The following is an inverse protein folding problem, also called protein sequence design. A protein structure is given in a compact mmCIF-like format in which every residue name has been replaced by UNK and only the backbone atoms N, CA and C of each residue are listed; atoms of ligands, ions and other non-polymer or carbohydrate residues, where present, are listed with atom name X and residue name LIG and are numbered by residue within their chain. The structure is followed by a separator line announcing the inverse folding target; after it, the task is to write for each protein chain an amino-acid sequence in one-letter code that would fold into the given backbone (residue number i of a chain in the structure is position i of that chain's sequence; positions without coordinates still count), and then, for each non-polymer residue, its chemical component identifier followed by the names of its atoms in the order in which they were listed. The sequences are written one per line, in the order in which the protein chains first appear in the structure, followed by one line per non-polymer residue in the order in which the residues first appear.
data_IF_541882584350
#
_entry.id   IF_541882584350
#
_cell.length_a   1.000
_cell.length_b   1.000
_cell.length_c   1.000
_cell.angle_alpha   90.00
_cell.angle_beta   90.00
_cell.angle_gamma   90.00
#
_symmetry.space_group_name_H-M   'P 1'
#
loop_
_entity.id
_entity.type
_entity.pdbx_description
1 polymer ?
#
# COMPACT_ATOMS: atom_id res chain seq x y z
N UNK A 1 29.94 5.20 -6.40
CA UNK A 1 29.22 4.19 -7.48
C UNK A 1 27.91 3.62 -6.89
N UNK A 2 26.69 3.90 -7.37
CA UNK A 2 25.40 3.59 -6.91
C UNK A 2 25.51 2.03 -6.81
N UNK A 3 25.28 1.08 -5.72
CA UNK A 3 25.06 -0.32 -5.78
C UNK A 3 23.91 -0.77 -6.63
N UNK A 4 23.99 -2.00 -7.70
CA UNK A 4 23.64 -2.22 -7.88
C UNK A 4 21.92 -2.68 -7.57
N UNK A 5 21.86 -2.51 -6.36
CA UNK A 5 20.74 -2.87 -5.31
C UNK A 5 20.30 -2.67 -5.02
N UNK A 6 20.24 -1.06 -4.78
CA UNK A 6 20.01 -0.40 -3.60
C UNK A 6 18.12 0.18 -3.79
N UNK A 7 17.43 0.16 -2.78
CA UNK A 7 15.86 0.32 -3.04
C UNK A 7 15.99 1.71 -2.50
N UNK A 8 15.47 2.03 -3.98
CA UNK A 8 15.46 4.07 -4.18
C UNK A 8 13.31 4.25 -4.09
N UNK A 9 13.34 5.00 -2.89
CA UNK A 9 12.13 6.06 -2.60
C UNK A 9 11.36 6.44 -4.53
N UNK A 10 10.05 5.98 -4.53
CA UNK A 10 8.91 6.51 -5.60
C UNK A 10 8.57 7.29 -5.26
N UNK A 11 7.45 7.24 -4.20
CA UNK A 11 6.63 7.92 -3.17
C UNK A 11 5.96 7.38 -2.28
N UNK A 12 5.26 8.36 -1.30
CA UNK A 12 3.93 8.20 -1.02
C UNK A 12 2.96 8.64 -1.44
N UNK A 13 1.80 8.14 -1.67
CA UNK A 13 0.84 8.57 -2.25
C UNK A 13 -0.91 7.88 -1.58
N UNK A 14 -1.81 9.01 -1.33
CA UNK A 14 -2.51 9.01 -0.33
C UNK A 14 -3.97 9.48 -0.94
N UNK A 15 -5.18 9.00 -0.27
CA UNK A 15 -6.52 9.31 -0.72
C UNK A 15 -7.29 9.36 0.71
N UNK A 16 -6.40 9.18 1.77
CA UNK A 16 -6.78 9.50 2.92
C UNK A 16 -7.82 10.76 3.09
N UNK A 17 -8.95 10.81 3.32
CA UNK A 17 -10.00 11.98 3.94
C UNK A 17 -10.11 11.42 5.46
N UNK A 18 -9.90 12.60 5.79
CA UNK A 18 -9.79 13.17 7.37
C UNK A 18 -10.87 14.46 8.31
N UNK A 19 -12.05 14.14 8.36
CA UNK A 19 -12.90 14.86 8.85
C UNK A 19 -13.04 15.42 10.91
N UNK A 20 -11.65 14.95 10.97
CA UNK A 20 -11.71 15.62 12.34
C UNK A 20 -12.62 14.03 13.44
N UNK A 21 -13.14 13.67 12.80
CA UNK A 21 -13.51 12.16 13.80
C UNK A 21 -13.72 10.73 13.44
N UNK A 22 -13.54 10.75 11.60
CA UNK A 22 -12.79 9.70 10.97
C UNK A 22 -11.92 9.92 10.16
N UNK A 23 -10.70 8.72 9.90
CA UNK A 23 -10.20 8.90 8.50
C UNK A 23 -10.10 7.09 7.77
N UNK A 24 -10.78 7.68 6.77
CA UNK A 24 -10.54 6.87 5.83
C UNK A 24 -9.76 6.59 4.35
N UNK A 25 -9.97 5.57 3.94
CA UNK A 25 -8.70 5.72 2.63
C UNK A 25 -7.45 5.06 2.75
N UNK A 26 -6.31 5.30 2.31
CA UNK A 26 -4.82 4.29 2.34
C UNK A 26 -3.60 5.52 1.69
N UNK A 27 -2.71 5.01 2.53
CA UNK A 27 -1.35 5.36 1.79
C UNK A 27 -0.73 4.23 1.30
N UNK A 28 -0.39 4.55 -0.37
CA UNK A 28 0.55 3.63 -0.82
C UNK A 28 2.19 4.17 -0.64
N UNK A 29 3.05 3.50 -0.14
CA UNK A 29 4.31 3.88 -0.37
C UNK A 29 5.24 2.79 -0.70
N UNK A 30 6.31 3.86 -2.23
CA UNK A 30 6.45 2.47 -3.30
C UNK A 30 8.13 2.72 -3.43
N UNK A 31 8.47 2.13 -3.40
CA UNK A 31 10.49 1.73 -3.92
C UNK A 31 10.52 1.11 -4.92
N UNK A 32 11.56 1.70 -5.52
CA UNK A 32 12.43 0.75 -6.21
C UNK A 32 13.56 -0.26 -6.83
N UNK A 33 13.60 -0.92 -7.07
CA UNK A 33 14.39 -1.96 -6.59
C UNK A 33 14.94 -2.59 -8.00
N UNK A 34 15.63 -2.19 -8.94
CA UNK A 34 16.17 -2.23 -10.18
C UNK A 34 15.10 -2.30 -11.00
N UNK A 35 14.32 -3.17 -11.96
CA UNK A 35 12.92 -3.06 -12.67
C UNK A 35 11.76 -3.60 -11.63
N UNK A 36 12.03 -3.74 -10.17
CA UNK A 36 10.68 -4.15 -9.80
C UNK A 36 10.13 -2.93 -8.95
N UNK A 37 9.18 -3.37 -8.40
CA UNK A 37 7.70 -2.57 -7.57
C UNK A 37 8.21 -3.18 -6.51
N UNK A 38 8.41 -2.52 -4.73
CA UNK A 38 8.16 -3.14 -3.96
C UNK A 38 7.51 -1.92 -2.99
N UNK A 39 6.36 -2.38 -1.88
CA UNK A 39 5.97 -1.39 -1.22
C UNK A 39 5.07 -1.81 -0.05
N UNK A 40 4.51 -0.61 0.77
CA UNK A 40 3.24 -0.98 1.23
C UNK A 40 2.17 -0.54 1.19
N UNK A 41 1.26 -0.86 1.42
CA UNK A 41 -0.34 0.31 1.75
C UNK A 41 -0.37 -0.18 3.40
N UNK A 42 -1.22 1.00 3.50
CA UNK A 42 -1.76 1.28 5.08
C UNK A 42 -3.01 1.76 4.80
N UNK A 43 -4.00 1.53 5.69
CA UNK A 43 -5.16 1.93 5.76
C UNK A 43 -6.52 1.51 5.92
N UNK A 44 -7.68 2.02 5.88
CA UNK A 44 -8.89 1.68 6.74
C UNK A 44 -10.17 2.49 5.60
N UNK A 45 -11.37 1.48 5.85
CA UNK A 45 -12.78 2.37 5.11
C UNK A 45 -13.10 2.47 6.71
N UNK A 46 -13.05 2.40 7.97
CA UNK A 46 -13.53 2.53 8.76
C UNK A 46 -13.29 2.65 10.62
N UNK A 47 -11.72 3.52 10.41
CA UNK A 47 -10.38 3.51 11.42
C UNK A 47 -11.53 4.83 12.49
N UNK A 48 -11.49 4.20 13.64
CA UNK A 48 -12.07 5.09 14.87
C UNK A 48 -10.64 6.22 15.49
N UNK A 49 -10.57 6.64 15.65
CA UNK A 49 -9.95 7.68 16.24
C UNK A 49 -8.83 6.96 17.39
N UNK A 50 -7.44 6.76 17.46
CA UNK A 50 -7.11 6.14 17.98
C UNK A 50 -6.64 4.61 18.14
N UNK A 51 -7.24 4.16 16.35
CA UNK A 51 -6.67 2.64 16.38
C UNK A 51 -5.46 2.77 15.33
N UNK A 52 -4.93 1.84 15.22
CA UNK A 52 -3.73 1.69 14.63
C UNK A 52 -4.25 1.74 12.91
N UNK A 53 -3.73 1.74 12.50
CA UNK A 53 -3.54 1.76 11.02
C UNK A 53 -3.40 0.28 10.18
N UNK A 54 -4.06 -0.33 9.59
CA UNK A 54 -3.33 -1.92 9.51
C UNK A 54 -2.56 -1.87 8.14
N UNK A 55 -1.59 -2.72 7.99
CA UNK A 55 -0.32 -2.71 7.08
C UNK A 55 -0.21 -3.74 6.42
N UNK A 56 -0.21 -3.55 4.92
CA UNK A 56 -0.16 -5.13 4.07
C UNK A 56 1.04 -4.16 3.61
N UNK A 57 2.02 -5.89 3.28
CA UNK A 57 2.93 -5.54 1.81
C UNK A 57 2.82 -5.82 0.81
N UNK A 58 3.14 -5.09 -0.60
CA UNK A 58 2.25 -5.54 -2.04
C UNK A 58 3.29 -7.19 -2.29
N UNK A 59 1.77 -7.66 -2.19
CA UNK A 59 2.48 -8.59 -3.20
C UNK A 59 1.91 -9.28 -4.61
N UNK A 60 2.13 -9.34 -5.53
CA UNK A 60 2.01 -9.82 -6.92
C UNK A 60 1.81 -8.48 -7.78
N UNK A 61 3.20 -7.51 -7.72
CA UNK A 61 3.05 -6.50 -8.03
C UNK A 61 3.96 -6.49 -9.83
N UNK A 62 3.05 -5.98 -10.46
CA UNK A 62 3.67 -5.42 -11.67
C UNK A 62 3.44 -4.27 -12.10
N UNK A 63 4.47 -3.59 -12.75
CA UNK A 63 4.79 -2.67 -13.43
C UNK A 63 5.33 -2.13 -14.62
N UNK A 64 4.39 -1.36 -15.56
CA UNK A 64 5.22 -1.50 -16.51
C UNK A 64 5.10 -0.18 -17.06
N UNK A 65 6.68 0.82 -17.07
CA UNK A 65 7.11 2.27 -16.84
C UNK A 65 6.89 2.56 -18.22
N UNK A 66 6.41 1.98 -19.65
CA UNK A 66 5.66 2.22 -21.07
C UNK A 66 4.07 2.96 -20.71
N UNK A 67 4.00 2.48 -20.45
CA UNK A 67 2.39 1.95 -20.54
C UNK A 67 1.62 2.94 -18.91
N UNK A 68 2.36 3.31 -18.36
CA UNK A 68 2.64 3.57 -16.53
C UNK A 68 1.66 3.16 -15.76
N UNK A 69 1.47 1.19 -16.26
CA UNK A 69 0.43 1.02 -15.38
C UNK A 69 0.98 0.26 -14.18
N UNK A 70 0.40 -0.15 -13.08
CA UNK A 70 0.77 -0.69 -11.80
C UNK A 70 -0.36 -1.30 -11.26
N UNK A 71 -0.36 -2.29 -11.03
CA UNK A 71 -1.35 -3.40 -10.21
C UNK A 71 -0.44 -4.28 -8.91
N UNK A 72 -1.26 -4.34 -7.34
CA UNK A 72 -0.92 -5.03 -6.95
C UNK A 72 -1.76 -5.67 -6.02
N UNK A 73 -1.90 -6.69 -5.53
CA UNK A 73 -2.37 -7.19 -4.16
C UNK A 73 -2.15 -7.05 -2.76
N UNK A 74 -2.75 -7.59 -1.84
CA UNK A 74 -1.97 -6.96 -0.26
C UNK A 74 -3.24 -7.59 0.70
N UNK A 75 -2.11 -8.21 1.70
CA UNK A 75 -2.92 -8.83 2.44
C UNK A 75 -3.05 -7.68 4.15
N UNK A 76 -4.22 -7.69 4.54
CA UNK A 76 -4.61 -6.54 5.80
C UNK A 76 -5.51 -7.31 6.75
N UNK A 77 -5.10 -6.64 7.88
CA UNK A 77 -6.51 -6.95 8.77
C UNK A 77 -6.98 -5.84 9.51
N UNK A 78 -7.95 -5.27 8.79
CA UNK A 78 -8.99 -4.64 9.45
C UNK A 78 -9.94 -4.65 10.64
N UNK A 79 -9.95 -5.65 11.19
CA UNK A 79 -10.52 -6.53 12.50
C UNK A 79 -9.91 -7.61 12.58
N UNK A 80 -10.28 -8.25 14.28
CA UNK A 80 -9.70 -9.05 14.69
C UNK A 80 -9.49 -10.54 13.81
N UNK A 81 -10.26 -10.67 13.23
CA UNK A 81 -10.70 -11.95 12.80
C UNK A 81 -10.83 -11.82 11.03
N UNK A 82 -10.73 -10.43 10.28
CA UNK A 82 -10.80 -10.10 8.91
C UNK A 82 -9.60 -10.77 8.20
N UNK A 83 -9.70 -10.97 7.19
CA UNK A 83 -8.57 -11.79 6.04
C UNK A 83 -9.10 -10.56 5.09
N UNK A 84 -9.23 -9.91 4.92
CA UNK A 84 -9.00 -8.95 4.07
C UNK A 84 -7.77 -8.62 2.92
N UNK A 85 -8.37 -8.80 1.31
CA UNK A 85 -7.64 -8.61 0.60
C UNK A 85 -7.71 -6.90 -0.09
N UNK A 86 -6.47 -6.32 -0.71
CA UNK A 86 -6.59 -5.36 -1.06
C UNK A 86 -6.21 -5.64 -2.67
N UNK A 87 -6.69 -4.90 -3.46
CA UNK A 87 -6.27 -5.09 -4.89
C UNK A 87 -6.37 -3.92 -5.89
N UNK A 88 -5.12 -3.67 -6.29
CA UNK A 88 -5.22 -2.32 -7.15
C UNK A 88 -5.04 -2.56 -8.46
N UNK A 89 -5.48 -2.12 -9.14
CA UNK A 89 -5.02 -2.00 -10.94
C UNK A 89 -4.99 -0.24 -11.57
N UNK A 90 -4.30 0.26 -11.85
CA UNK A 90 -4.29 1.83 -12.62
C UNK A 90 -2.93 2.09 -13.01
N UNK A 91 -2.98 3.36 -12.98
CA UNK A 91 -2.32 4.13 -13.66
C UNK A 91 -0.75 4.88 -12.72
N UNK A 92 0.31 5.01 -12.64
CA UNK A 92 1.47 5.34 -11.86
C UNK A 92 2.03 6.90 -12.54
N UNK A 93 1.60 7.64 -12.25
CA UNK A 93 2.21 8.99 -12.60
C UNK A 93 3.44 9.45 -11.04
N UNK A 94 3.91 10.63 -12.02
CA UNK A 94 4.95 11.12 -10.72
C UNK A 94 4.57 11.93 -9.64
N UNK A 95 3.08 12.17 -9.56
CA UNK A 95 2.22 12.76 -9.02
C UNK A 95 1.27 12.20 -8.08
N UNK A 96 0.32 10.85 -9.34
CA UNK A 96 -0.65 10.42 -8.92
C UNK A 96 -0.76 8.87 -9.01
N UNK A 97 -1.56 8.00 -7.91
CA UNK A 97 -2.10 6.67 -8.09
C UNK A 97 -3.09 7.00 -8.76
N UNK A 98 -3.88 6.22 -9.85
CA UNK A 98 -5.45 6.34 -10.28
C UNK A 98 -5.54 5.17 -10.83
N UNK A 99 -6.75 4.42 -10.29
CA UNK A 99 -7.37 3.25 -10.96
C UNK A 99 -8.08 2.83 -9.70
N UNK A 100 -8.72 1.35 -10.05
CA UNK A 100 -9.54 0.52 -9.63
C UNK A 100 -9.03 -0.26 -7.82
N UNK A 101 -9.61 0.41 -7.00
CA UNK A 101 -9.06 -0.42 -5.79
C UNK A 101 -10.78 -1.36 -6.07
N UNK A 102 -10.24 -2.69 -5.10
CA UNK A 102 -11.27 -4.09 -4.94
C UNK A 102 -10.74 -4.48 -3.46
N UNK A 103 -11.75 -4.54 -2.48
CA UNK A 103 -11.95 -4.60 -1.44
C UNK A 103 -12.61 -6.35 -1.07
N UNK A 104 -12.12 -7.20 -0.71
CA UNK A 104 -12.71 -8.67 -0.30
C UNK A 104 -12.46 -9.05 1.26
N UNK A 105 -13.27 -9.53 2.17
CA UNK A 105 -13.20 -10.22 3.47
C UNK A 105 -12.96 -11.64 2.83
N UNK A 106 -11.64 -12.33 3.11
CA UNK A 106 -12.02 -13.54 2.50
C UNK A 106 -12.51 -14.69 3.62
N UNK A 107 -12.35 -13.87 4.89
CA UNK A 107 -13.07 -14.53 6.25
C UNK A 107 -14.70 -15.02 5.96
N UNK A 108 -15.47 -13.82 5.12
CA UNK A 108 -16.98 -13.97 5.35
C UNK A 108 -17.10 -14.10 3.41
N UNK A 109 -18.78 -14.35 3.39
CA UNK A 109 -18.83 -14.63 2.02
C UNK A 109 -19.47 -13.16 1.79
N UNK A 110 -18.97 -12.15 2.92
CA UNK A 110 -19.15 -10.88 2.05
C UNK A 110 -19.25 -10.16 0.54
N UNK A 111 -20.35 -9.25 0.08
CA UNK A 111 -19.78 -9.06 -1.32
C UNK A 111 -18.47 -7.98 -1.17
N UNK A 112 -17.70 -8.31 -2.30
CA UNK A 112 -16.57 -7.47 -2.53
C UNK A 112 -17.03 -5.65 -2.70
N UNK A 113 -16.08 -4.77 -1.96
CA UNK A 113 -16.26 -3.67 -2.49
C UNK A 113 -15.43 -3.23 -3.39
N UNK A 114 -15.90 -3.06 -4.71
CA UNK A 114 -15.67 -2.20 -5.60
C UNK A 114 -15.44 -0.85 -5.85
N UNK A 115 -14.47 -0.33 -5.73
CA UNK A 115 -14.57 1.46 -5.54
C UNK A 115 -13.76 1.70 -6.60
N UNK A 116 -14.18 1.71 -8.00
CA UNK A 116 -13.94 2.23 -9.04
C UNK A 116 -13.25 3.95 -9.16
N UNK A 117 -12.40 4.30 -9.57
CA UNK A 117 -11.67 5.96 -9.90
C UNK A 117 -10.90 5.84 -8.67
N UNK A 118 -10.59 5.72 -8.12
CA UNK A 118 -9.45 6.06 -6.93
C UNK A 118 -8.34 6.63 -7.11
N UNK A 119 -7.96 8.16 -6.47
CA UNK A 119 -7.13 8.76 -6.78
C UNK A 119 -5.94 9.15 -5.41
N UNK A 120 -5.33 8.70 -5.63
CA UNK A 120 -3.40 8.76 -4.45
C UNK A 120 -3.15 9.53 -5.15
N UNK A 121 -3.02 10.73 -4.20
CA UNK A 121 -2.04 12.06 -4.24
C UNK A 121 -0.54 12.05 -4.03
N UNK A 122 0.02 12.32 -4.30
CA UNK A 122 1.38 11.95 -4.03
C UNK A 122 1.69 12.95 -2.75
N UNK A 123 2.20 12.21 -1.60
CA UNK A 123 2.45 13.36 -0.38
C UNK A 123 3.91 13.55 -0.35
N UNK A 124 4.32 14.77 0.44
CA UNK A 124 5.52 15.64 0.26
C UNK A 124 6.09 14.60 1.66
N UNK A 125 6.35 13.20 1.57
CA UNK A 125 7.08 12.83 2.49
C UNK A 125 8.25 12.37 2.40
N UNK A 126 9.57 12.23 2.95
CA UNK A 126 10.58 11.63 2.63
C UNK A 126 10.71 10.17 3.27
N UNK A 127 10.50 9.33 2.10
CA UNK A 127 10.58 8.35 2.48
C UNK A 127 12.44 7.83 2.70
N UNK A 128 12.44 6.63 3.59
CA UNK A 128 13.74 5.99 3.49
C UNK A 128 14.68 5.27 2.51
N UNK A 129 15.59 5.75 2.15
CA UNK A 129 16.44 4.50 1.30
C UNK A 129 17.24 3.70 1.61
N UNK A 130 16.96 2.39 1.06
CA UNK A 130 17.83 1.29 1.64
C UNK A 130 19.10 0.62 0.99
N UNK A 131 19.55 -0.39 1.38
CA UNK A 131 21.24 -0.70 0.68
C UNK A 131 20.40 -1.56 -0.26
N UNK A 132 19.47 -2.31 0.59
CA UNK A 132 19.52 -3.75 -0.07
C UNK A 132 17.19 -4.17 0.11
N UNK A 133 17.48 -4.84 -0.67
CA UNK A 133 15.77 -5.39 -0.57
C UNK A 133 15.47 -5.96 1.10
N UNK A 134 16.31 -6.98 1.70
CA UNK A 134 16.93 -7.18 2.51
C UNK A 134 16.88 -6.51 4.03
N UNK A 135 17.81 -5.44 3.71
CA UNK A 135 17.88 -3.90 4.55
C UNK A 135 15.92 -3.56 4.38
N UNK A 136 15.74 -3.36 3.89
CA UNK A 136 14.21 -3.00 3.64
C UNK A 136 12.97 -3.97 4.81
N UNK A 137 13.07 -5.13 4.53
CA UNK A 137 12.28 -6.24 4.33
C UNK A 137 12.62 -5.86 6.95
N UNK A 138 13.88 -6.10 6.56
CA UNK A 138 14.06 -5.48 8.24
C UNK A 138 13.79 -4.57 8.79
N UNK A 139 13.62 -3.77 7.74
CA UNK A 139 12.78 -2.25 8.47
C UNK A 139 11.03 -2.62 8.52
N UNK A 140 10.56 -3.36 7.73
CA UNK A 140 9.50 -3.31 7.56
C UNK A 140 8.75 -4.52 8.48
N UNK A 141 9.58 -5.44 9.19
CA UNK A 141 9.09 -6.26 9.76
C UNK A 141 8.41 -5.54 11.33
N UNK A 142 9.20 -4.86 12.05
CA UNK A 142 8.67 -4.40 13.53
C UNK A 142 7.11 -3.70 13.25
N UNK A 143 7.03 -3.31 11.98
CA UNK A 143 5.61 -2.86 11.71
C UNK A 143 4.50 -3.55 11.15
N UNK A 144 5.26 -4.56 10.52
CA UNK A 144 4.45 -5.78 10.11
C UNK A 144 3.75 -6.57 11.85
N UNK A 145 5.30 -6.58 11.94
CA UNK A 145 4.70 -7.39 13.58
C UNK A 145 3.78 -6.88 14.34
N UNK A 146 3.29 -5.44 14.19
CA UNK A 146 2.57 -4.36 14.99
C UNK A 146 0.97 -4.58 14.23
N UNK A 147 1.13 -3.97 13.17
CA UNK A 147 0.05 -3.72 12.45
C UNK A 147 -0.12 -4.88 10.77
N UNK A 148 0.66 -5.52 11.00
CA UNK A 148 0.60 -6.65 9.81
C UNK A 148 -0.79 -7.27 9.73
N UNK A 149 -1.32 -8.37 8.08
CA UNK A 149 -2.18 -9.25 8.82
C UNK A 149 -1.70 -10.31 9.72
N UNK A 150 -2.95 -10.84 10.27
CA UNK A 150 -3.01 -11.79 11.60
C UNK A 150 -3.77 -13.08 11.30
N UNK A 151 -3.26 -13.93 10.02
CA UNK A 151 -4.06 -14.61 9.37
C UNK A 151 -3.14 -15.54 9.33
#
# INVERSE_FOLDING_TARGET
MRSLNAIEPVGSFSNIEDNGEKAKGFIVRLWQNGDKIIGTISGSHTLKAGEDMPLGILENVAFDPKEKTLSFDAKMSFGKTSRDMVQFKGKMTDTELKGDLRLSDLACETPCTDVSGVAFKKEDVRLDQFDSEEAWEKHMEPQLKAAGPKW
#
